data_IF_829558950609
#
_entry.id   IF_829558950609
#
_cell.length_a   1.000
_cell.length_b   1.000
_cell.length_c   1.000
_cell.angle_alpha   90.00
_cell.angle_beta   90.00
_cell.angle_gamma   90.00
#
_symmetry.space_group_name_H-M   'P 1'
#
loop_
_entity.id
_entity.type
_entity.pdbx_description
1 polymer ?
#
# COMPACT_ATOMS: atom_id res chain seq x y z
N UNK A 1 22.46 18.79 -22.38
CA UNK A 1 22.27 18.14 -23.60
C UNK A 1 21.82 16.41 -22.62
N UNK A 2 22.47 16.07 -21.62
CA UNK A 2 22.08 14.90 -20.87
C UNK A 2 20.87 14.75 -20.36
N UNK A 3 20.92 15.90 -19.15
CA UNK A 3 19.74 16.31 -18.55
C UNK A 3 18.20 15.98 -19.44
N UNK A 4 18.04 16.21 -20.76
CA UNK A 4 16.79 15.92 -21.88
C UNK A 4 17.18 14.32 -22.00
N UNK A 5 17.98 13.84 -22.38
CA UNK A 5 18.14 12.03 -22.46
C UNK A 5 17.86 11.33 -20.72
N UNK A 6 18.36 12.10 -19.74
CA UNK A 6 17.48 11.50 -18.69
C UNK A 6 16.44 11.11 -18.64
N UNK A 7 15.49 12.66 -18.49
CA UNK A 7 14.32 13.16 -19.31
C UNK A 7 13.42 11.86 -19.66
N UNK A 8 13.92 12.01 -21.20
CA UNK A 8 13.08 11.33 -21.28
C UNK A 8 13.71 9.17 -21.82
N UNK A 9 14.49 9.23 -21.18
CA UNK A 9 14.80 7.95 -20.44
C UNK A 9 13.53 7.45 -19.47
N UNK A 10 13.45 8.46 -18.50
CA UNK A 10 12.31 8.42 -17.26
C UNK A 10 11.18 8.13 -17.89
N UNK A 11 11.00 8.79 -18.85
CA UNK A 11 9.54 8.78 -19.75
C UNK A 11 9.48 7.63 -20.02
N UNK A 12 9.85 7.29 -20.78
CA UNK A 12 10.13 6.36 -21.43
C UNK A 12 9.93 4.84 -21.03
N UNK A 13 10.68 4.80 -19.61
CA UNK A 13 10.95 4.02 -18.25
C UNK A 13 9.43 4.31 -17.60
N UNK A 14 8.71 5.12 -17.30
CA UNK A 14 7.06 5.14 -16.73
C UNK A 14 5.86 4.99 -17.80
N UNK A 15 6.06 4.67 -18.94
CA UNK A 15 5.30 4.76 -19.91
C UNK A 15 5.13 2.94 -20.37
N UNK A 16 6.64 2.31 -20.57
CA UNK A 16 6.63 1.17 -20.95
C UNK A 16 6.31 0.27 -19.03
N UNK A 17 6.40 0.81 -18.00
CA UNK A 17 6.12 0.08 -16.63
C UNK A 17 4.32 0.43 -16.61
N UNK A 18 4.00 1.40 -17.10
CA UNK A 18 2.32 1.59 -17.11
C UNK A 18 1.79 0.85 -18.34
N UNK A 19 2.01 0.55 -19.64
CA UNK A 19 1.72 -1.20 -20.02
C UNK A 19 1.82 -2.03 -19.84
N UNK A 20 2.73 -2.36 -19.47
CA UNK A 20 3.23 -3.65 -18.68
C UNK A 20 2.45 -3.68 -17.48
N UNK A 21 2.06 -3.05 -16.67
CA UNK A 21 1.31 -2.81 -15.69
C UNK A 21 -0.44 -3.23 -16.15
N UNK A 22 -0.80 -2.24 -17.32
CA UNK A 22 -1.97 -3.09 -17.15
C UNK A 22 -2.47 -4.07 -18.18
N UNK A 23 -1.18 -4.52 -18.98
CA UNK A 23 -1.23 -6.14 -19.49
C UNK A 23 -1.26 -7.08 -17.87
N UNK A 24 -0.81 -6.85 -16.91
CA UNK A 24 -0.57 -7.72 -15.60
C UNK A 24 -1.47 -7.82 -14.55
N UNK A 25 -2.46 -7.00 -14.66
CA UNK A 25 -3.64 -6.94 -14.22
C UNK A 25 -4.46 -7.67 -13.77
N UNK A 26 -5.18 -8.54 -13.02
CA UNK A 26 -5.91 -9.34 -12.90
C UNK A 26 -6.78 -9.53 -11.31
N UNK A 27 -7.55 -9.94 -11.58
CA UNK A 27 -8.87 -9.87 -10.88
C UNK A 27 -8.58 -11.01 -9.58
N UNK A 28 -8.64 -10.59 -8.16
CA UNK A 28 -7.89 -11.15 -7.44
C UNK A 28 -9.43 -11.16 -6.16
N UNK A 29 -9.16 -12.33 -5.02
CA UNK A 29 -9.86 -11.71 -3.96
C UNK A 29 -8.88 -11.24 -3.17
N UNK A 30 -9.62 -10.04 -2.17
CA UNK A 30 -9.11 -10.11 -1.02
C UNK A 30 -8.16 -10.27 -0.58
N UNK A 31 -9.17 -11.72 0.24
CA UNK A 31 -8.45 -12.97 0.81
C UNK A 31 -6.93 -13.03 -0.12
N UNK A 32 -6.84 -13.68 -1.05
CA UNK A 32 -6.13 -13.91 -2.12
C UNK A 32 -5.08 -13.26 -1.99
N UNK A 33 -4.84 -11.73 -2.51
CA UNK A 33 -4.20 -10.77 -1.55
C UNK A 33 -3.56 -10.44 -0.41
N UNK A 34 -4.40 -10.94 0.88
CA UNK A 34 -4.12 -10.38 1.89
C UNK A 34 -3.21 -11.82 2.45
N UNK A 35 -3.08 -13.37 1.92
CA UNK A 35 -2.63 -14.31 1.92
C UNK A 35 -1.23 -14.15 1.47
N UNK A 36 -1.21 -13.32 0.18
CA UNK A 36 0.06 -13.23 -0.78
C UNK A 36 1.14 -12.10 0.52
N UNK A 37 0.71 -11.21 0.50
CA UNK A 37 1.17 -10.18 2.04
C UNK A 37 1.77 -10.99 2.90
N UNK A 38 0.28 -11.88 3.92
CA UNK A 38 1.52 -12.49 5.24
C UNK A 38 2.45 -13.60 4.54
N UNK A 39 2.05 -14.52 3.28
CA UNK A 39 3.05 -15.21 3.47
C UNK A 39 4.77 -14.88 3.02
N UNK A 40 4.72 -13.45 2.51
CA UNK A 40 5.83 -12.39 2.28
C UNK A 40 6.46 -12.26 3.47
N UNK A 41 6.18 -12.03 4.60
CA UNK A 41 6.34 -11.14 5.88
C UNK A 41 6.54 -12.54 6.91
N UNK A 42 6.09 -13.31 6.65
CA UNK A 42 6.22 -14.67 7.54
C UNK A 42 6.99 -14.84 8.16
N UNK A 43 8.29 -15.06 7.57
CA UNK A 43 9.90 -14.63 8.08
C UNK A 43 10.83 -13.57 8.76
N UNK A 44 9.50 -12.14 8.55
CA UNK A 44 9.58 -11.01 9.25
C UNK A 44 10.21 -10.56 10.57
N UNK A 45 11.30 -10.48 11.26
CA UNK A 45 11.12 -10.22 13.00
C UNK A 45 9.94 -9.55 13.28
N UNK A 46 8.85 -8.91 12.81
CA UNK A 46 7.92 -8.22 13.52
C UNK A 46 6.38 -8.92 12.63
N UNK A 47 6.90 -10.46 11.81
CA UNK A 47 5.74 -11.00 11.71
C UNK A 47 4.50 -11.04 12.87
N UNK A 48 4.92 -11.12 13.99
CA UNK A 48 3.92 -12.00 15.07
C UNK A 48 3.78 -10.47 16.04
N UNK A 49 3.70 -9.59 14.92
CA UNK A 49 2.99 -8.08 15.51
C UNK A 49 2.02 -7.68 14.92
N UNK A 50 2.00 -8.49 13.88
CA UNK A 50 1.03 -8.34 12.60
C UNK A 50 -0.38 -8.79 13.17
N UNK A 51 -1.83 -8.35 13.00
CA UNK A 51 -3.13 -8.64 13.20
C UNK A 51 -3.84 -8.43 11.46
N UNK A 52 -4.47 -9.62 11.29
CA UNK A 52 -4.90 -9.65 10.26
C UNK A 52 -6.98 -9.25 10.27
N UNK A 53 -7.44 -8.64 9.82
CA UNK A 53 -9.03 -8.97 10.03
C UNK A 53 -9.68 -8.03 8.54
N UNK A 54 -10.14 -9.26 8.14
CA UNK A 54 -10.70 -9.07 6.66
C UNK A 54 -12.26 -9.28 6.48
N UNK A 55 -13.07 -8.15 6.40
CA UNK A 55 -14.20 -8.42 6.72
C UNK A 55 -15.37 -8.36 4.87
N UNK A 56 -14.61 -8.26 4.04
CA UNK A 56 -14.86 -8.62 2.63
C UNK A 56 -14.22 -9.59 1.86
N UNK A 57 -13.62 -11.57 2.34
CA UNK A 57 -12.71 -11.87 2.01
C UNK A 57 -12.66 -12.42 0.49
N UNK A 58 -14.10 -12.32 0.04
CA UNK A 58 -14.59 -12.69 -1.25
C UNK A 58 -14.90 -11.48 -2.23
N UNK A 59 -14.62 -10.45 -1.64
CA UNK A 59 -14.88 -8.98 -2.15
C UNK A 59 -13.59 -8.95 -3.58
N UNK A 60 -14.17 -8.62 -4.91
CA UNK A 60 -12.92 -8.60 -5.85
C UNK A 60 -12.67 -7.55 -6.24
N UNK A 61 -11.18 -7.42 -6.54
CA UNK A 61 -9.96 -6.06 -7.11
C UNK A 61 -9.70 -6.52 -7.58
N UNK A 62 -9.62 -6.08 -9.23
CA UNK A 62 -8.81 -6.10 -10.34
C UNK A 62 -7.35 -5.12 -10.29
N UNK A 63 -6.28 -5.74 -9.88
CA UNK A 63 -4.72 -5.76 -9.54
C UNK A 63 -3.41 -6.07 -10.32
N UNK A 64 -2.72 -5.76 -10.39
CA UNK A 64 -1.10 -6.30 -10.61
C UNK A 64 -1.43 -6.86 -8.53
N UNK A 65 -1.09 -7.94 -8.76
CA UNK A 65 -1.01 -8.81 -7.50
C UNK A 65 0.22 -8.34 -6.76
N UNK A 66 1.37 -8.36 -7.49
CA UNK A 66 2.93 -8.59 -6.91
C UNK A 66 2.95 -6.92 -6.71
N UNK A 67 2.56 -6.17 -7.40
CA UNK A 67 2.42 -4.81 -7.08
C UNK A 67 1.93 -4.12 -6.39
N UNK A 68 0.92 -4.67 -6.01
CA UNK A 68 -0.18 -4.08 -4.71
C UNK A 68 0.06 -4.92 -3.55
N UNK A 69 0.99 -6.40 -3.70
CA UNK A 69 1.15 -6.55 -2.42
C UNK A 69 2.28 -6.32 -1.85
N UNK A 70 3.31 -5.10 -2.58
CA UNK A 70 4.34 -4.18 -2.51
C UNK A 70 3.98 -3.43 -1.79
N UNK A 71 2.46 -2.50 -2.06
CA UNK A 71 2.00 -1.68 -1.76
C UNK A 71 1.87 -1.90 -0.02
N UNK A 72 0.90 -2.82 0.59
CA UNK A 72 0.90 -3.59 1.71
C UNK A 72 2.14 -4.20 3.02
N UNK A 73 3.33 -4.47 2.14
CA UNK A 73 4.57 -5.14 2.89
C UNK A 73 5.25 -3.33 3.19
N UNK A 74 5.29 -2.46 2.18
CA UNK A 74 5.55 -1.18 2.59
C UNK A 74 4.94 -0.36 3.78
N UNK A 75 3.37 -0.51 3.95
CA UNK A 75 2.75 0.12 4.89
C UNK A 75 3.39 -0.77 5.99
N UNK A 76 3.42 -1.87 6.07
CA UNK A 76 3.15 -2.96 7.66
C UNK A 76 4.69 -2.90 7.75
N UNK A 77 5.86 -2.64 6.61
CA UNK A 77 7.41 -2.10 7.49
C UNK A 77 7.97 -0.86 7.95
N UNK A 78 6.91 0.51 7.38
CA UNK A 78 6.80 1.72 7.53
C UNK A 78 6.18 1.17 9.62
N UNK A 79 4.86 0.75 9.40
CA UNK A 79 4.45 0.25 10.55
C UNK A 79 5.27 -0.43 11.70
N UNK A 80 5.97 -1.12 11.51
CA UNK A 80 6.94 -1.99 12.23
C UNK A 80 8.11 -1.15 12.38
N UNK A 81 8.37 -0.68 11.65
CA UNK A 81 9.22 0.49 11.84
C UNK A 81 9.51 1.62 13.26
N UNK A 82 7.73 1.88 13.10
CA UNK A 82 7.53 3.15 14.33
C UNK A 82 7.26 2.26 15.40
N UNK A 83 6.84 0.84 15.66
CA UNK A 83 6.61 0.28 16.64
C UNK A 83 7.87 -0.48 17.22
N UNK A 84 8.51 0.27 18.01
CA UNK A 84 9.80 -0.04 18.86
C UNK A 84 9.49 -0.71 20.25
N UNK A 85 8.33 -0.90 20.15
CA UNK A 85 7.96 -0.68 21.70
C UNK A 85 7.09 -2.87 22.22
N UNK A 86 7.30 -2.92 23.55
CA UNK A 86 7.44 -5.21 23.57
C UNK A 86 5.47 -5.02 23.43
N UNK A 87 4.64 -3.93 23.78
CA UNK A 87 3.50 -3.52 23.32
C UNK A 87 3.13 -3.58 22.06
N UNK A 88 3.86 -3.36 20.99
CA UNK A 88 3.22 -3.18 19.84
C UNK A 88 2.44 -4.02 18.82
N UNK A 89 1.61 -3.21 18.26
CA UNK A 89 0.92 -4.39 17.36
C UNK A 89 0.65 -3.44 16.41
N UNK A 90 0.61 -4.14 15.05
CA UNK A 90 0.12 -3.86 13.25
C UNK A 90 -1.28 -4.22 13.13
N UNK A 91 -2.25 -3.62 12.95
CA UNK A 91 -3.20 -4.46 12.07
C UNK A 91 -3.35 -4.21 10.55
N UNK A 92 -3.79 -5.36 9.74
CA UNK A 92 -4.21 -5.14 8.58
C UNK A 92 -5.95 -5.26 8.44
N UNK A 93 -6.46 -4.32 8.27
CA UNK A 93 -7.63 -4.35 7.88
C UNK A 93 -8.61 -4.42 6.69
N UNK A 94 -9.37 -4.93 6.04
CA UNK A 94 -10.08 -5.22 4.94
C UNK A 94 -11.47 -4.88 5.04
N UNK A 95 -12.09 -3.75 4.55
CA UNK A 95 -13.48 -3.94 4.67
C UNK A 95 -13.82 -3.85 3.04
N UNK A 96 -15.22 -3.75 2.70
CA UNK A 96 -16.38 -3.28 1.61
C UNK A 96 -17.44 -2.39 2.25
N UNK A 97 -17.18 -1.01 1.76
CA UNK A 97 -17.78 -0.35 1.95
C UNK A 97 -19.42 -0.07 1.40
N UNK A 98 -20.20 0.63 1.63
CA UNK A 98 -21.81 0.69 1.17
C UNK A 98 -21.80 0.68 -0.37
N UNK A 99 -20.68 1.74 -1.17
CA UNK A 99 -20.32 1.78 -1.91
C UNK A 99 -20.07 0.93 -2.86
N UNK A 100 -19.30 -0.18 -2.03
CA UNK A 100 -18.57 -1.43 -3.01
C UNK A 100 -17.08 -0.78 -2.91
N UNK A 101 -16.14 -0.06 -2.21
CA UNK A 101 -15.88 0.63 -2.24
C UNK A 101 -14.24 -0.39 -1.50
N UNK A 102 -13.40 -0.91 -1.65
CA UNK A 102 -12.88 -2.06 -0.79
C UNK A 102 -11.45 -1.06 -0.17
N UNK A 103 -11.56 -1.19 1.29
CA UNK A 103 -10.54 -0.30 1.69
C UNK A 103 -9.86 -1.24 2.75
N UNK A 104 -8.19 -0.92 2.61
CA UNK A 104 -7.18 -1.22 3.43
C UNK A 104 -6.64 -0.39 3.95
N UNK A 105 -6.91 -0.91 5.36
CA UNK A 105 -6.48 0.25 6.29
C UNK A 105 -4.88 -0.66 7.21
N UNK A 106 -3.99 -0.10 7.28
CA UNK A 106 -2.48 -0.34 8.21
C UNK A 106 -2.24 0.76 9.35
N UNK A 107 -2.84 -0.28 10.73
CA UNK A 107 -2.66 0.91 11.83
C UNK A 107 -1.65 0.23 12.84
N UNK A 108 -0.93 1.02 13.35
CA UNK A 108 -0.03 0.57 14.03
C UNK A 108 -0.13 1.96 15.66
N UNK A 109 0.52 1.59 16.55
CA UNK A 109 0.35 2.43 17.58
C UNK A 109 1.65 2.62 17.91
N UNK A 110 2.41 2.82 17.05
CA UNK A 110 3.74 3.50 17.22
C UNK A 110 4.23 4.81 17.73
N UNK A 111 5.60 5.45 17.59
CA UNK A 111 5.61 6.84 17.51
C UNK A 111 4.73 7.63 17.20
N UNK A 112 3.75 7.11 15.74
CA UNK A 112 3.18 8.56 15.08
C UNK A 112 3.92 9.54 13.95
N UNK A 113 3.83 10.19 13.51
CA UNK A 113 4.44 11.38 13.05
C UNK A 113 4.26 12.32 13.16
N UNK A 114 5.29 13.59 13.48
CA UNK A 114 5.03 15.07 14.18
C UNK A 114 3.93 15.95 12.99
N UNK A 115 3.21 16.66 13.53
CA UNK A 115 2.50 17.26 12.57
C UNK A 115 3.03 18.31 11.40
N UNK A 116 4.16 18.63 11.95
CA UNK A 116 5.30 19.36 11.39
C UNK A 116 5.64 18.95 9.35
N UNK A 117 6.00 17.44 10.13
CA UNK A 117 6.24 16.54 8.85
C UNK A 117 5.32 16.01 7.97
N UNK A 118 4.12 16.28 8.86
CA UNK A 118 2.26 15.19 7.47
C UNK A 118 2.32 15.97 6.10
N UNK A 119 3.12 17.10 5.74
CA UNK A 119 3.16 17.60 4.54
C UNK A 119 4.10 17.18 3.44
N UNK A 120 5.21 16.58 3.97
CA UNK A 120 6.47 16.36 3.24
C UNK A 120 6.54 14.65 2.98
N UNK A 121 5.26 13.67 3.64
CA UNK A 121 5.91 12.65 4.26
C UNK A 121 5.64 11.92 2.16
N UNK A 122 4.75 12.34 1.77
CA UNK A 122 4.36 12.24 0.04
C UNK A 122 5.70 12.52 -0.78
N UNK A 123 6.15 13.25 -0.32
CA UNK A 123 7.26 13.66 -0.99
C UNK A 123 8.58 12.80 -1.27
N UNK A 124 8.97 12.52 -3.02
CA UNK A 124 9.90 11.64 -3.39
C UNK A 124 11.21 12.24 -2.88
N UNK A 125 11.46 10.89 -2.19
CA UNK A 125 12.87 10.86 -1.83
C UNK A 125 12.63 10.80 -0.05
N UNK A 126 11.43 11.44 0.55
CA UNK A 126 11.12 11.71 1.64
C UNK A 126 10.85 10.36 2.24
N UNK A 127 11.50 9.97 3.61
CA UNK A 127 12.07 8.69 4.52
C UNK A 127 11.76 8.64 5.82
N UNK A 128 11.34 8.09 6.82
CA UNK A 128 11.57 8.48 8.21
C UNK A 128 12.50 7.00 8.09
N UNK A 129 12.62 6.81 7.36
CA UNK A 129 13.69 5.27 7.41
C UNK A 129 14.44 5.22 6.13
N UNK A 130 15.43 5.46 6.09
CA UNK A 130 16.81 5.92 4.99
C UNK A 130 17.17 4.85 4.58
N UNK A 131 16.16 4.38 4.28
CA UNK A 131 16.90 2.58 3.84
C UNK A 131 16.47 2.36 2.38
N UNK A 132 15.32 2.40 1.93
CA UNK A 132 14.69 1.76 0.59
C UNK A 132 14.48 2.49 -0.28
N UNK A 133 13.85 3.77 -0.02
CA UNK A 133 13.70 4.88 -1.19
C UNK A 133 12.14 4.79 -1.97
N UNK A 134 11.62 3.27 -1.13
CA UNK A 134 9.95 3.12 -1.07
C UNK A 134 9.19 3.49 -0.65
N UNK A 135 9.13 5.21 -0.49
CA UNK A 135 8.37 5.73 0.52
C UNK A 135 6.90 5.83 0.25
N UNK A 136 5.73 6.63 0.95
CA UNK A 136 4.45 6.51 1.00
C UNK A 136 4.04 7.08 -0.64
N UNK A 137 5.28 7.74 -1.15
CA UNK A 137 5.14 7.79 -2.96
C UNK A 137 5.18 6.84 -3.56
N UNK A 138 5.65 5.89 -3.57
CA UNK A 138 5.70 4.07 -3.97
C UNK A 138 3.88 3.87 -3.92
N UNK A 139 3.44 4.19 -2.62
CA UNK A 139 2.17 3.66 -2.49
C UNK A 139 1.09 4.37 -3.16
N UNK A 140 1.11 6.03 -3.08
CA UNK A 140 0.32 6.87 -3.79
C UNK A 140 0.29 6.59 -5.34
N UNK A 141 1.53 6.71 -5.42
CA UNK A 141 1.92 5.93 -6.98
C UNK A 141 0.81 4.78 -7.69
N UNK A 142 1.12 3.83 -7.09
CA UNK A 142 0.25 2.69 -7.57
C UNK A 142 -1.07 2.69 -7.14
N UNK A 143 -1.72 3.11 -5.96
CA UNK A 143 -3.02 3.10 -5.57
C UNK A 143 -3.56 4.30 -6.65
N UNK A 144 -3.04 5.25 -7.13
CA UNK A 144 -3.86 6.09 -7.94
C UNK A 144 -3.96 5.43 -9.48
N UNK A 145 -2.51 4.76 -9.41
CA UNK A 145 -2.78 3.80 -11.11
C UNK A 145 -3.84 2.81 -11.44
N UNK A 146 -4.17 2.54 -9.72
CA UNK A 146 -5.54 1.66 -9.89
C UNK A 146 -6.89 2.29 -9.78
N UNK A 147 -6.80 3.86 -9.78
CA UNK A 147 -8.00 4.54 -9.22
C UNK A 147 -8.70 4.60 -8.07
N UNK A 148 -8.01 4.64 -7.20
CA UNK A 148 -7.63 4.49 -6.07
C UNK A 148 -7.38 5.68 -4.93
N UNK A 149 -7.48 6.05 -4.01
CA UNK A 149 -6.72 7.28 -3.09
C UNK A 149 -6.28 6.59 -1.54
N UNK A 150 -5.07 7.41 -1.14
CA UNK A 150 -4.73 6.78 -0.49
C UNK A 150 -4.65 8.30 1.11
N UNK A 151 -4.87 7.70 2.37
CA UNK A 151 -5.56 8.95 3.28
C UNK A 151 -4.61 8.13 3.98
N UNK A 152 -3.88 9.29 5.18
CA UNK A 152 -3.06 8.90 6.49
C UNK A 152 -3.09 9.76 7.51
N UNK A 153 -3.36 9.12 8.60
CA UNK A 153 -4.16 9.99 9.32
C UNK A 153 -2.53 9.41 11.03
N UNK A 154 -2.20 10.38 11.29
CA UNK A 154 -1.39 10.29 12.56
C UNK A 154 -1.13 10.86 13.99
N UNK A 155 -1.15 10.57 14.80
CA UNK A 155 -0.56 11.17 15.78
C UNK A 155 0.36 10.79 16.75
N UNK A 156 1.07 11.90 17.05
CA UNK A 156 2.39 11.92 17.90
C UNK A 156 2.19 10.98 18.97
N UNK A 157 2.94 10.05 19.20
CA UNK A 157 3.36 9.65 20.18
C UNK A 157 2.34 8.02 20.19
N UNK A 158 0.93 8.47 19.62
CA UNK A 158 -0.25 7.29 19.66
C UNK A 158 -0.10 6.29 18.00
N UNK A 159 0.30 6.82 17.28
CA UNK A 159 0.31 6.00 15.67
C UNK A 159 -0.25 6.71 14.89
N UNK A 160 0.02 5.50 13.92
CA UNK A 160 -0.89 5.83 12.39
C UNK A 160 -1.35 4.82 11.57
N UNK A 161 -2.43 5.62 11.21
CA UNK A 161 -3.42 4.91 10.11
C UNK A 161 -3.31 4.90 8.85
N UNK A 162 -3.13 4.30 7.60
CA UNK A 162 -2.79 4.43 7.03
C UNK A 162 -4.10 3.94 5.96
N UNK A 163 -4.76 4.08 5.31
CA UNK A 163 -6.01 4.14 4.64
C UNK A 163 -6.19 3.81 2.76
N UNK A 164 -6.00 2.80 2.22
CA UNK A 164 -5.91 2.23 0.40
C UNK A 164 -7.09 2.27 0.39
N UNK A 165 -8.08 3.02 -0.71
CA UNK A 165 -8.89 2.84 -1.39
C UNK A 165 -9.45 2.64 -2.57
N UNK A 166 -9.95 1.19 -2.66
CA UNK A 166 -9.74 0.94 -4.70
C UNK A 166 -11.67 1.10 -5.28
N UNK A 167 -11.65 1.33 -5.95
CA UNK A 167 -12.95 1.56 -6.81
C UNK A 167 -13.17 -0.16 -6.67
N UNK A 168 -14.87 0.04 -6.89
CA UNK A 168 -15.60 -1.36 -6.74
C UNK A 168 -15.12 -1.75 -8.42
N UNK A 169 -14.78 -3.29 -8.60
CA UNK A 169 -14.59 -3.95 -9.85
C UNK A 169 -15.87 -3.97 -10.69
N UNK A 170 -15.93 -3.66 -11.63
CA UNK A 170 -16.42 -3.22 -13.08
C UNK A 170 -17.28 -4.82 -13.11
N UNK A 171 -18.36 -5.11 -12.88
CA UNK A 171 -18.83 -6.76 -13.27
C UNK A 171 -18.31 -6.98 -14.66
N UNK A 172 -18.60 -6.13 -15.37
CA UNK A 172 -18.12 -6.63 -17.03
C UNK A 172 -16.93 -7.41 -16.99
N UNK A 173 -15.97 -6.97 -16.00
CA UNK A 173 -14.21 -7.09 -16.14
C UNK A 173 -13.80 -8.27 -15.39
N UNK A 174 -14.89 -8.37 -13.95
CA UNK A 174 -14.68 -9.51 -13.43
C UNK A 174 -15.01 -10.87 -13.36
N UNK A 175 -15.53 -11.13 -14.73
CA UNK A 175 -15.97 -12.59 -15.34
C UNK A 175 -14.97 -13.08 -16.47
N UNK A 176 -13.87 -12.18 -16.87
CA UNK A 176 -12.97 -13.03 -18.24
C UNK A 176 -11.46 -12.88 -17.00
N UNK A 177 -11.94 -13.40 -15.80
CA UNK A 177 -10.27 -13.91 -15.21
C UNK A 177 -10.13 -15.31 -15.10
#
# INVERSE_FOLDING_TARGET
YLERIETMIDRMSSMISEILHEEQRSVVTTQELLDAVMAQISSAEYADLVHTENRAPEAKIRINKIRFSRVLINLVENAAYAVRRPDGKIWIRVEETEGAEIRFQVEDNGTGIPRELLGEIWEKGFSIRSSSGLGLNFVQQVVEQCGGSVELESVEREGTVVTVSLPPCEEDVCETG
#
